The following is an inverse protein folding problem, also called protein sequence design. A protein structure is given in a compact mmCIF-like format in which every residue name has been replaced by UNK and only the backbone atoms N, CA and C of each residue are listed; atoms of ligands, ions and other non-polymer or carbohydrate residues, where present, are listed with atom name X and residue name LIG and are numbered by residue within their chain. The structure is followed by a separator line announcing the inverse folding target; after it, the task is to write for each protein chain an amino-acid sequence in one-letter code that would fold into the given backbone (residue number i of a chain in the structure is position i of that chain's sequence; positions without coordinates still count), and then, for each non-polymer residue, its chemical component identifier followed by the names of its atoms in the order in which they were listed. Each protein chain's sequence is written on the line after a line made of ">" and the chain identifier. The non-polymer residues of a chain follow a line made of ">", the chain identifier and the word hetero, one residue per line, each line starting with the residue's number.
data_IF_167377068943
#
_entry.id   IF_167377068943
#
_cell.length_a   1.000
_cell.length_b   1.000
_cell.length_c   1.000
_cell.angle_alpha   90.00
_cell.angle_beta   90.00
_cell.angle_gamma   90.00
#
_symmetry.space_group_name_H-M   'P 1'
#
loop_
_entity.id
_entity.type
_entity.pdbx_description
1 polymer ?
#
# COMPACT_ATOMS: atom_id res chain seq x y z
N UNK A 1 8.95 9.10 -24.45
CA UNK A 1 8.13 8.44 -23.78
C UNK A 1 8.42 9.20 -22.49
N UNK A 2 7.29 9.53 -21.93
CA UNK A 2 7.45 10.43 -20.57
C UNK A 2 7.94 9.21 -19.26
N UNK A 3 9.08 9.59 -18.90
CA UNK A 3 9.33 8.95 -17.80
C UNK A 3 8.71 8.71 -16.68
N UNK A 4 8.67 8.02 -15.97
CA UNK A 4 7.14 8.03 -14.75
C UNK A 4 8.26 9.00 -13.65
N UNK A 5 7.94 9.83 -13.23
CA UNK A 5 8.44 10.41 -12.17
C UNK A 5 9.16 9.60 -11.14
N UNK A 6 8.38 8.29 -10.78
CA UNK A 6 8.26 7.62 -10.39
C UNK A 6 9.40 6.27 -10.78
N UNK A 7 9.75 6.34 -11.51
CA UNK A 7 10.82 5.19 -12.03
C UNK A 7 12.71 5.35 -11.39
N UNK A 8 11.94 6.28 -10.83
CA UNK A 8 13.42 6.94 -9.78
C UNK A 8 12.85 7.46 -8.36
N UNK A 9 11.81 6.45 -7.96
CA UNK A 9 11.96 6.41 -6.46
C UNK A 9 12.84 5.75 -5.85
N UNK A 10 12.98 6.34 -4.69
CA UNK A 10 14.26 6.28 -3.91
C UNK A 10 14.31 5.09 -3.32
N UNK A 11 15.70 4.78 -3.27
CA UNK A 11 16.40 3.18 -2.64
C UNK A 11 15.09 2.56 -1.37
N UNK A 12 14.48 1.85 -1.14
CA UNK A 12 13.67 0.89 -0.90
C UNK A 12 13.58 1.51 0.75
N UNK A 13 12.31 2.54 0.87
CA UNK A 13 11.98 3.08 2.01
C UNK A 13 12.21 2.01 2.82
N UNK A 14 13.19 2.48 4.30
CA UNK A 14 12.92 0.87 4.75
C UNK A 14 11.94 1.14 5.88
N UNK A 15 11.21 2.43 6.28
CA UNK A 15 10.08 2.91 7.09
C UNK A 15 9.10 1.66 6.59
N UNK A 16 8.86 1.21 5.41
CA UNK A 16 8.09 0.11 5.00
C UNK A 16 7.93 -1.20 5.02
N UNK A 17 9.47 -1.39 5.39
CA UNK A 17 9.91 -2.90 5.69
C UNK A 17 9.64 -3.78 7.01
N UNK A 18 8.81 -4.60 7.18
CA UNK A 18 8.35 -5.70 8.11
C UNK A 18 7.19 -4.34 9.26
N UNK A 19 6.58 -3.95 8.54
CA UNK A 19 5.91 -3.07 9.47
C UNK A 19 4.89 -4.33 10.15
N UNK A 20 4.58 -3.75 11.78
CA UNK A 20 3.50 -4.79 12.20
C UNK A 20 2.16 -4.01 11.97
N UNK A 21 0.88 -4.68 11.90
CA UNK A 21 -0.59 -4.15 12.02
C UNK A 21 -0.36 -3.28 12.73
N UNK A 22 -1.03 -2.13 12.45
CA UNK A 22 -1.97 -1.06 13.88
C UNK A 22 -2.32 -1.04 14.86
N UNK A 23 -2.57 -1.29 15.90
CA UNK A 23 -3.45 -1.41 17.14
C UNK A 23 -5.19 -0.77 16.51
N UNK A 24 -5.77 -2.04 17.04
CA UNK A 24 -7.48 -1.92 16.72
C UNK A 24 -7.55 -0.23 16.75
N UNK A 25 -7.55 0.28 18.13
CA UNK A 25 -8.18 1.75 18.30
C UNK A 25 -7.49 2.69 17.21
N UNK A 26 -5.91 2.40 16.91
CA UNK A 26 -5.58 2.97 15.89
C UNK A 26 -6.43 2.97 14.45
N UNK A 27 -6.90 1.94 13.80
CA UNK A 27 -7.05 1.70 12.19
C UNK A 27 -8.56 1.84 12.56
N UNK A 28 -9.61 2.65 13.76
CA UNK A 28 -10.87 3.07 13.53
C UNK A 28 -10.69 4.67 13.52
N UNK A 29 -9.35 5.02 13.65
CA UNK A 29 -9.08 6.57 13.89
C UNK A 29 -7.97 6.61 12.60
N UNK A 30 -8.36 7.61 11.16
CA UNK A 30 -7.80 7.58 10.38
C UNK A 30 -6.63 9.04 11.11
N UNK A 31 -6.99 9.62 11.90
CA UNK A 31 -5.83 10.76 11.82
C UNK A 31 -5.35 10.34 13.35
N UNK A 32 -5.32 9.40 14.19
CA UNK A 32 -4.35 8.76 14.65
C UNK A 32 -3.93 7.81 14.11
N UNK A 33 -4.13 7.08 13.09
CA UNK A 33 -3.20 6.13 12.39
C UNK A 33 -2.17 6.50 11.39
N UNK A 34 -2.62 7.87 11.26
CA UNK A 34 -1.77 9.22 10.23
C UNK A 34 -0.32 9.21 10.89
N UNK A 35 -1.24 10.02 11.90
CA UNK A 35 -0.20 10.30 12.84
C UNK A 35 0.98 9.77 13.37
N UNK A 36 0.93 8.40 13.62
CA UNK A 36 1.35 7.31 13.69
C UNK A 36 2.41 7.25 13.01
N UNK A 37 1.49 7.10 11.61
CA UNK A 37 2.92 6.84 10.29
C UNK A 37 2.83 7.49 9.57
N UNK A 38 3.58 8.93 9.73
CA UNK A 38 3.74 10.18 8.78
C UNK A 38 4.14 9.75 7.37
N UNK A 39 5.19 8.64 7.43
CA UNK A 39 5.28 7.86 6.10
C UNK A 39 3.94 7.38 5.05
N UNK A 40 3.18 7.07 5.82
CA UNK A 40 1.54 6.54 5.13
C UNK A 40 0.78 8.03 4.44
N UNK A 41 1.07 8.69 5.52
CA UNK A 41 0.44 10.45 4.49
C UNK A 41 1.21 10.36 3.62
N UNK A 42 2.56 10.72 3.22
CA UNK A 42 3.27 10.77 2.39
C UNK A 42 3.03 10.04 0.84
N UNK A 43 2.61 8.61 1.18
CA UNK A 43 2.36 8.04 0.45
C UNK A 43 1.30 8.48 -0.02
N UNK A 44 0.00 8.21 0.77
CA UNK A 44 -1.60 8.77 0.14
C UNK A 44 -1.35 9.68 -0.65
N UNK A 45 -0.35 10.87 -0.18
CA UNK A 45 -0.63 12.20 -0.90
C UNK A 45 0.33 12.08 -2.58
N UNK A 46 0.95 11.13 -2.40
CA UNK A 46 1.43 10.42 -3.91
C UNK A 46 0.56 9.79 -4.74
N UNK A 47 -0.59 8.59 -4.10
CA UNK A 47 -1.06 7.84 -4.65
C UNK A 47 -2.29 9.21 -5.45
N UNK A 48 -2.51 10.05 -4.15
CA UNK A 48 -3.53 11.03 -4.83
C UNK A 48 -2.89 11.96 -5.71
N UNK A 49 -2.48 12.51 -5.59
CA UNK A 49 -1.94 13.43 -7.08
C UNK A 49 -1.90 12.37 -8.25
N UNK A 50 -0.93 10.89 -8.00
CA UNK A 50 -0.75 10.26 -9.48
C UNK A 50 -2.43 9.95 -9.68
N UNK A 51 -3.43 9.49 -9.21
CA UNK A 51 -4.65 8.55 -9.37
C UNK A 51 -5.73 9.46 -9.35
N UNK A 52 -5.23 10.77 -8.68
CA UNK A 52 -6.55 11.53 -8.59
C UNK A 52 -7.91 11.07 -7.77
N UNK A 53 -7.28 10.49 -6.81
CA UNK A 53 -8.24 9.34 -5.57
C UNK A 53 -7.60 10.29 -4.02
N UNK A 54 -8.51 9.94 -3.17
CA UNK A 54 -8.75 10.65 -2.18
C UNK A 54 -8.20 9.69 -1.18
N UNK A 55 -7.39 10.09 0.00
CA UNK A 55 -6.69 9.30 0.72
C UNK A 55 -7.70 8.98 1.90
N UNK A 56 -9.12 9.02 2.14
CA UNK A 56 -9.75 8.25 2.64
C UNK A 56 -10.54 7.29 2.41
N UNK A 57 -10.68 7.55 0.72
CA UNK A 57 -10.93 6.22 0.08
C UNK A 57 -10.09 4.93 -0.18
N UNK A 58 -8.75 5.29 -0.45
CA UNK A 58 -8.01 3.97 -0.28
C UNK A 58 -7.50 3.66 0.97
N UNK A 59 -7.73 4.45 2.40
CA UNK A 59 -7.75 3.96 3.83
C UNK A 59 -8.95 3.44 3.89
N UNK A 60 -10.33 2.99 3.21
CA UNK A 60 -11.37 2.30 3.67
C UNK A 60 -11.06 1.10 3.03
N UNK A 61 -10.37 1.23 1.86
CA UNK A 61 -10.36 0.18 1.08
C UNK A 61 -9.53 -0.80 1.96
N UNK A 62 -8.39 -0.07 2.20
CA UNK A 62 -7.20 -1.20 3.07
C UNK A 62 -7.63 -1.49 4.42
N UNK A 63 -8.61 -0.72 5.00
CA UNK A 63 -9.11 -1.45 6.11
C UNK A 63 -9.82 -2.37 5.88
N UNK A 64 -11.15 -2.66 5.02
CA UNK A 64 -12.03 -3.34 4.80
C UNK A 64 -11.80 -5.21 4.29
N UNK A 65 -10.53 -4.62 3.08
CA UNK A 65 -9.74 -5.53 2.56
C UNK A 65 -8.87 -6.41 3.54
N UNK A 66 -8.07 -5.73 4.61
CA UNK A 66 -6.90 -6.07 5.16
C UNK A 66 -6.59 -5.74 6.54
N UNK A 67 -7.88 -5.00 7.05
CA UNK A 67 -7.64 -4.04 7.90
C UNK A 67 -5.49 -3.83 8.30
N UNK A 68 -5.36 -3.08 7.45
CA UNK A 68 -4.10 -2.59 7.63
C UNK A 68 -3.45 -4.07 7.53
N UNK A 69 -3.38 -5.13 7.74
CA UNK A 69 -2.45 -6.54 8.23
C UNK A 69 -1.57 -6.37 6.85
N UNK A 70 -0.22 -6.32 6.41
CA UNK A 70 0.35 -6.69 5.58
C UNK A 70 0.58 -8.00 5.90
N UNK A 71 0.42 -8.66 5.95
CA UNK A 71 0.11 -9.94 5.88
C UNK A 71 -0.92 -11.03 5.82
N UNK A 72 -2.19 -10.10 5.55
CA UNK A 72 -3.43 -10.50 5.84
C UNK A 72 -3.57 -11.59 4.50
N UNK A 73 -4.34 -12.50 5.16
CA UNK A 73 -4.44 -14.25 3.79
C UNK A 73 -5.98 -14.64 3.85
N UNK A 74 -6.88 -13.94 3.48
CA UNK A 74 -8.24 -14.96 2.89
C UNK A 74 -8.13 -15.76 2.53
N UNK A 75 -9.12 -16.70 2.60
CA UNK A 75 -9.80 -18.14 2.17
C UNK A 75 -10.10 -18.29 1.06
N UNK A 76 -9.82 -16.57 0.15
CA UNK A 76 -9.62 -17.22 -1.19
C UNK A 76 -8.04 -16.96 -2.06
N UNK A 77 -7.09 -16.82 -0.71
CA UNK A 77 -5.77 -16.89 -1.16
C UNK A 77 -5.23 -15.68 -2.01
N UNK A 78 -5.99 -14.47 -1.15
CA UNK A 78 -5.53 -13.30 -1.94
C UNK A 78 -4.68 -12.88 -0.22
N UNK A 79 -3.59 -11.59 -1.06
CA UNK A 79 -2.43 -11.98 -0.24
C UNK A 79 -2.22 -10.20 0.10
N UNK A 80 -1.73 -9.92 1.31
CA UNK A 80 -1.52 -8.81 1.92
C UNK A 80 -2.32 -7.35 1.46
N UNK A 81 -2.09 -6.15 1.94
CA UNK A 81 -2.43 -4.97 2.10
C UNK A 81 -3.66 -4.84 1.06
N UNK A 82 -2.91 -5.49 0.16
CA UNK A 82 -4.21 -4.48 -1.48
C UNK A 82 -5.09 -5.94 -1.01
N UNK A 83 -4.73 -7.11 -0.64
CA UNK A 83 -5.60 -8.59 -0.71
C UNK A 83 -5.62 -9.02 -2.47
N UNK A 84 -4.71 -9.16 -3.25
CA UNK A 84 -4.66 -9.40 -4.50
C UNK A 84 -4.04 -10.77 -4.28
N UNK A 85 -4.64 -11.31 -5.32
CA UNK A 85 -4.18 -13.15 -5.74
C UNK A 85 -2.92 -12.47 -6.53
N UNK A 86 -2.43 -14.09 -6.41
CA UNK A 86 -1.35 -14.44 -6.75
C UNK A 86 -0.57 -13.87 -8.00
N UNK A 87 -1.63 -14.85 -9.30
CA UNK A 87 -1.41 -14.54 -10.62
C UNK A 87 -1.67 -12.92 -10.99
N UNK A 88 -2.67 -12.67 -10.66
CA UNK A 88 -3.08 -10.67 -10.46
C UNK A 88 -1.75 -10.02 -10.07
N UNK A 89 -1.42 -10.44 -9.28
CA UNK A 89 0.32 -9.55 -8.62
C UNK A 89 0.82 -9.65 -9.40
N UNK A 90 1.27 -10.92 -9.86
CA UNK A 90 2.67 -11.43 -11.19
C UNK A 90 2.42 -10.45 -12.25
N UNK A 91 1.21 -10.63 -12.98
CA UNK A 91 0.45 -9.62 -13.91
C UNK A 91 0.95 -8.25 -14.12
N UNK A 92 0.55 -7.95 -12.60
CA UNK A 92 1.28 -6.03 -12.22
C UNK A 92 2.25 -6.08 -12.30
N UNK A 93 3.45 -6.79 -11.35
CA UNK A 93 4.58 -6.24 -11.72
C UNK A 93 5.07 -6.78 -12.78
N UNK A 94 4.85 -7.47 -13.96
CA UNK A 94 5.43 -7.58 -15.36
C UNK A 94 4.98 -6.45 -16.26
N UNK A 95 3.54 -6.17 -15.85
CA UNK A 95 3.08 -4.86 -16.67
C UNK A 95 3.74 -3.54 -16.30
N UNK A 96 4.02 -3.22 -14.87
CA UNK A 96 4.79 -2.54 -14.24
C UNK A 96 6.49 -2.39 -14.53
N UNK A 97 6.73 -3.60 -14.95
CA UNK A 97 8.47 -3.51 -15.44
C UNK A 97 9.50 -3.50 -14.14
N UNK A 98 8.51 -3.68 -12.95
CA UNK A 98 9.09 -4.11 -11.36
C UNK A 98 9.13 -5.12 -11.01
N UNK A 99 10.51 -5.77 -10.51
CA UNK A 99 10.72 -6.99 -9.94
C UNK A 99 10.52 -6.61 -8.50
N UNK A 100 10.61 -5.42 -7.79
CA UNK A 100 10.95 -4.95 -6.78
C UNK A 100 9.84 -4.67 -5.76
N UNK A 101 8.82 -4.83 -6.62
CA UNK A 101 7.71 -4.46 -5.73
C UNK A 101 6.84 -5.17 -4.60
N UNK A 102 6.49 -5.00 -3.22
CA UNK A 102 5.79 -6.02 -2.58
C UNK A 102 4.25 -5.31 -1.65
N UNK A 103 3.62 -6.56 -1.76
CA UNK A 103 2.23 -6.67 -1.22
C UNK A 103 2.13 -5.99 0.26
N UNK A 104 2.88 -6.21 0.81
CA UNK A 104 3.65 -6.17 2.26
C UNK A 104 4.14 -4.76 2.43
N UNK A 105 4.18 -3.86 1.74
CA UNK A 105 4.68 -2.19 1.65
C UNK A 105 4.00 -1.64 1.29
N UNK A 106 3.56 -1.36 2.28
CA UNK A 106 1.98 0.08 2.49
C UNK A 106 2.28 0.82 0.96
N UNK A 107 3.18 1.40 0.68
CA UNK A 107 3.91 2.29 -0.37
C UNK A 107 3.54 2.07 -1.41
N UNK A 108 4.08 0.51 -2.13
CA UNK A 108 3.55 -0.29 -2.81
C UNK A 108 2.17 -0.68 -3.14
N UNK A 109 0.93 -0.69 -2.09
CA UNK A 109 -0.21 -1.30 -2.21
C UNK A 109 -0.90 -0.57 -2.54
N UNK A 110 -0.97 1.11 -1.99
CA UNK A 110 -1.67 2.46 -2.43
C UNK A 110 -1.45 3.02 -3.62
N UNK A 111 -0.38 2.28 -4.55
CA UNK A 111 0.03 2.68 -5.89
C UNK A 111 -0.41 2.20 -7.09
#
# INVERSE_FOLDING_TARGET
>A
MSQDPWDNLAPRDPRYQNEPQPAVSSMENACVLLSQRPHWAEALDATRIRWHIEPWQVLAFMHQESRFNPTAMSTSQAYGYAQVKQPTWEWYQMKRGRQNVSRERFDDAVD
#
